data_IF_258682076553
#
_entry.id   IF_258682076553
#
_cell.length_a   1.000
_cell.length_b   1.000
_cell.length_c   1.000
_cell.angle_alpha   90.00
_cell.angle_beta   90.00
_cell.angle_gamma   90.00
#
_symmetry.space_group_name_H-M   'P 1'
#
loop_
_entity.id
_entity.type
_entity.pdbx_description
1 polymer ?
#
# COMPACT_ATOMS: atom_id res chain seq x y z
N UNK A 1 5.42 5.07 3.69
CA UNK A 1 6.17 4.44 2.16
C UNK A 1 5.81 2.84 2.52
N UNK A 2 5.46 2.10 1.54
CA UNK A 2 5.30 0.73 1.80
C UNK A 2 6.46 -0.01 1.46
N UNK A 3 6.88 -1.16 1.44
CA UNK A 3 8.41 -1.71 1.06
C UNK A 3 7.45 -2.83 -0.12
N UNK A 4 7.69 -3.03 -0.97
CA UNK A 4 7.35 -3.96 -1.89
C UNK A 4 8.54 -4.38 -2.93
N UNK A 5 8.66 -5.64 -3.40
CA UNK A 5 9.68 -6.27 -3.84
C UNK A 5 9.07 -6.33 -5.31
N UNK A 6 10.33 -5.95 -5.95
CA UNK A 6 10.11 -5.66 -7.75
C UNK A 6 10.54 -7.14 -8.23
N UNK A 7 9.66 -6.87 -9.32
CA UNK A 7 9.27 -8.33 -10.40
C UNK A 7 11.24 -8.79 -10.29
N UNK A 8 11.65 -8.01 -11.05
CA UNK A 8 13.32 -8.78 -11.66
C UNK A 8 14.30 -9.07 -10.17
N UNK A 9 14.11 -8.04 -9.38
CA UNK A 9 14.67 -8.04 -8.46
C UNK A 9 14.81 -6.85 -7.18
N UNK A 10 15.70 -7.05 -6.20
CA UNK A 10 15.64 -6.00 -5.09
C UNK A 10 13.59 -5.91 -4.72
N UNK A 11 14.27 -4.81 -3.84
CA UNK A 11 12.78 -3.84 -3.32
C UNK A 11 13.12 -3.17 -3.06
N UNK A 12 11.82 -2.01 -3.08
CA UNK A 12 11.75 -0.48 -3.20
C UNK A 12 10.78 -0.14 -2.20
N UNK A 13 10.76 0.94 -1.82
CA UNK A 13 9.73 1.98 -1.42
C UNK A 13 8.65 2.90 -1.72
N UNK A 14 7.56 2.51 -2.10
CA UNK A 14 6.59 3.56 -2.47
C UNK A 14 5.54 4.11 -1.86
N UNK A 15 4.84 5.21 -1.89
CA UNK A 15 4.48 6.05 -1.38
C UNK A 15 3.03 5.60 -1.90
N UNK A 16 2.12 4.68 -0.98
CA UNK A 16 0.73 4.11 -1.39
C UNK A 16 -0.13 5.01 -1.57
N UNK A 17 0.02 6.57 -1.38
CA UNK A 17 -0.84 7.39 -1.56
C UNK A 17 -0.98 7.72 -2.67
N UNK A 18 0.48 7.23 -4.44
CA UNK A 18 0.90 7.86 -4.90
C UNK A 18 -0.09 6.85 -5.89
N UNK A 19 -0.06 5.50 -5.60
CA UNK A 19 -0.67 4.14 -6.32
C UNK A 19 -2.29 4.61 -6.54
N UNK A 20 -1.90 4.78 -8.00
CA UNK A 20 -3.66 4.52 -9.05
C UNK A 20 -4.92 3.40 -9.18
N UNK A 21 -3.61 2.23 -9.58
CA UNK A 21 -3.77 1.41 -10.17
C UNK A 21 -3.55 0.08 -9.05
N UNK A 22 -4.14 -0.97 -9.10
CA UNK A 22 -2.88 -2.48 -8.83
C UNK A 22 -3.95 -3.25 -9.95
N UNK A 23 -3.46 -3.89 -10.77
CA UNK A 23 -3.76 -4.99 -11.53
C UNK A 23 -3.44 -6.17 -11.00
N UNK A 24 -3.46 -7.48 -11.55
CA UNK A 24 -2.61 -8.91 -11.54
C UNK A 24 -3.05 -9.86 -12.74
N UNK A 25 -2.39 -9.50 -13.77
CA UNK A 25 -3.20 -10.22 -15.06
C UNK A 25 -1.27 -9.88 -15.91
N UNK A 26 -0.53 -10.99 -16.07
CA UNK A 26 -0.23 -11.60 -14.85
C UNK A 26 0.06 -11.30 -14.22
N UNK A 27 1.16 -10.21 -13.77
CA UNK A 27 2.09 -10.10 -12.84
C UNK A 27 0.93 -8.34 -12.20
N UNK A 28 1.24 -8.63 -10.69
CA UNK A 28 0.94 -7.52 -9.68
C UNK A 28 1.75 -6.04 -10.76
N UNK A 29 0.68 -5.17 -11.13
CA UNK A 29 1.35 -3.95 -11.83
C UNK A 29 0.87 -2.88 -10.65
N UNK A 30 1.52 -1.86 -10.20
CA UNK A 30 1.43 -0.74 -9.40
C UNK A 30 0.99 0.48 -11.01
N UNK A 31 0.59 1.15 -10.57
CA UNK A 31 0.07 2.29 -11.73
C UNK A 31 0.19 3.30 -11.34
N UNK A 32 0.95 4.40 -10.83
CA UNK A 32 1.24 5.55 -10.61
C UNK A 32 1.09 7.26 -11.30
N UNK A 33 0.91 7.32 -12.48
CA UNK A 33 0.37 8.12 -13.01
C UNK A 33 0.56 7.44 -14.57
N UNK A 34 0.19 7.91 -15.96
CA UNK A 34 -0.23 7.74 -17.32
C UNK A 34 1.35 7.09 -17.93
N UNK A 35 2.55 7.40 -17.56
CA UNK A 35 3.84 7.23 -17.71
C UNK A 35 4.24 6.25 -16.81
N UNK A 36 3.91 6.50 -15.74
CA UNK A 36 4.76 5.36 -14.51
C UNK A 36 3.83 4.00 -14.00
N UNK A 37 4.57 3.04 -14.54
CA UNK A 37 3.86 1.52 -13.49
C UNK A 37 5.02 0.58 -12.96
N UNK A 38 4.89 -0.23 -12.61
CA UNK A 38 6.03 -1.10 -11.56
C UNK A 38 5.43 -2.68 -11.58
N UNK A 39 6.23 -3.56 -12.15
CA UNK A 39 5.35 -4.58 -12.13
C UNK A 39 6.27 -5.39 -10.53
N UNK A 40 5.42 -5.68 -9.59
CA UNK A 40 6.46 -6.37 -7.94
C UNK A 40 5.63 -8.41 -8.31
N UNK A 41 6.51 -8.49 -6.95
CA UNK A 41 5.87 -9.90 -6.67
C UNK A 41 4.86 -10.32 -5.74
N UNK A 42 4.94 -8.96 -5.08
CA UNK A 42 3.56 -9.15 -4.45
C UNK A 42 2.16 -9.28 -5.17
N UNK A 43 1.67 -10.03 -4.41
CA UNK A 43 0.17 -10.23 -4.79
C UNK A 43 -0.40 -9.20 -4.26
N UNK A 44 -2.02 -8.76 -4.86
CA UNK A 44 -2.42 -7.47 -5.04
C UNK A 44 -3.05 -7.29 -3.44
N UNK A 45 -3.19 -8.52 -2.85
CA UNK A 45 -4.04 -8.49 -1.40
C UNK A 45 -2.49 -8.06 -0.35
N UNK A 46 -1.67 -8.60 -0.84
CA UNK A 46 -0.46 -8.11 -0.05
C UNK A 46 -0.13 -6.96 -0.11
N UNK A 47 -0.20 -6.08 -1.43
CA UNK A 47 0.14 -4.53 -1.43
C UNK A 47 -1.11 -3.90 -0.28
N UNK A 48 -2.72 -4.64 -0.89
CA UNK A 48 -3.27 -4.05 -0.17
C UNK A 48 -3.00 -3.69 1.53
N UNK A 49 -3.08 -5.18 2.12
CA UNK A 49 -2.51 -5.43 3.37
C UNK A 49 -1.63 -4.44 3.94
N UNK A 50 -0.13 -3.92 2.84
CA UNK A 50 0.62 -2.88 3.41
C UNK A 50 0.02 -1.48 3.61
N UNK A 51 -0.52 -0.99 2.68
CA UNK A 51 -1.47 0.12 2.92
C UNK A 51 -2.46 0.40 3.70
N UNK A 52 -3.31 -1.15 4.10
CA UNK A 52 -4.00 -0.83 5.51
C UNK A 52 -3.04 -0.79 6.79
N UNK A 53 -1.90 -1.27 6.51
CA UNK A 53 -0.88 -1.46 7.94
C UNK A 53 -0.24 0.23 7.99
N UNK A 54 -0.31 1.04 6.63
CA UNK A 54 0.60 1.94 6.33
C UNK A 54 -0.56 3.08 7.15
N UNK A 55 -1.85 2.67 6.70
CA UNK A 55 -2.70 3.67 7.10
C UNK A 55 -2.93 3.97 8.81
N UNK A 56 -3.16 2.35 9.02
CA UNK A 56 -3.06 2.54 10.48
C UNK A 56 -2.18 2.98 11.46
N UNK A 57 -0.74 2.96 10.83
CA UNK A 57 0.09 3.75 11.56
C UNK A 57 0.06 5.55 11.57
N UNK A 58 -0.55 5.66 10.37
CA UNK A 58 0.18 7.04 10.22
C UNK A 58 -0.98 8.02 9.46
N UNK A 59 -2.23 7.26 10.07
CA UNK A 59 -3.41 7.75 9.84
C UNK A 59 -4.16 7.29 11.26
N UNK A 60 -3.66 7.16 11.91
CA UNK A 60 -3.96 7.04 13.42
C UNK A 60 -5.58 7.62 13.72
N UNK A 61 -6.76 7.14 13.70
CA UNK A 61 -7.40 7.75 14.94
C UNK A 61 -7.83 7.20 16.00
N UNK A 62 -7.58 8.42 16.89
CA UNK A 62 -7.40 8.00 17.93
C UNK A 62 -8.76 7.76 18.47
N UNK A 63 -8.95 6.94 19.36
CA UNK A 63 -10.26 6.57 19.66
C UNK A 63 -10.97 7.39 20.76
N UNK A 64 -12.09 7.15 20.24
CA UNK A 64 -12.83 8.25 20.68
C UNK A 64 -13.33 7.60 22.38
N UNK A 65 -12.74 7.42 22.10
CA UNK A 65 -13.06 6.88 22.64
C UNK A 65 -13.40 6.37 23.27
N UNK A 66 -13.67 5.91 23.42
CA UNK A 66 -13.87 5.59 24.15
C UNK A 66 -14.13 5.79 24.39
N UNK A 67 -13.76 6.07 24.60
CA UNK A 67 -14.16 6.31 25.24
C UNK A 67 -14.18 6.79 25.57
N UNK A 68 -14.47 6.94 26.04
CA UNK A 68 -15.13 7.29 26.89
C UNK A 68 -14.74 7.57 27.25
N UNK A 69 -15.32 6.89 27.64
CA UNK A 69 -15.00 7.86 27.83
C UNK A 69 -15.57 7.65 28.07
N UNK A 70 -15.55 7.95 28.91
CA UNK A 70 -15.90 7.99 28.43
C UNK A 70 -16.49 8.34 28.35
N UNK A 71 -16.39 9.00 28.42
CA UNK A 71 -16.36 8.97 28.27
C UNK A 71 -16.81 9.34 27.50
#
# INVERSE_FOLDING_TARGET
MIKVQKLNKGFIFVNPDHIRFIEATPDTVLTFNERESMLVRDTPEEIINKILEYRRMYFHIPEVTKSRDGN
#
